data_IF_029448585319
#
_entry.id   IF_029448585319
#
_cell.length_a   1.000
_cell.length_b   1.000
_cell.length_c   1.000
_cell.angle_alpha   90.00
_cell.angle_beta   90.00
_cell.angle_gamma   90.00
#
_symmetry.space_group_name_H-M   'P 1'
#
loop_
_entity.id
_entity.type
_entity.pdbx_description
1 polymer ?
#
# COMPACT_ATOMS: atom_id res chain seq x y z
N UNK A 1 -3.49 26.23 6.63
CA UNK A 1 -3.32 25.07 6.36
C UNK A 1 -2.60 24.96 5.05
N UNK A 2 -1.56 23.82 4.46
CA UNK A 2 -0.66 24.15 3.55
C UNK A 2 -1.73 23.62 2.67
N UNK A 3 -1.94 24.45 1.40
CA UNK A 3 -2.47 23.86 0.25
C UNK A 3 -1.63 22.36 -0.11
N UNK A 4 -2.83 21.47 -0.60
CA UNK A 4 -2.32 20.13 -0.61
C UNK A 4 -1.50 20.54 -2.01
N UNK A 5 -0.46 20.01 -2.63
CA UNK A 5 0.25 20.47 -3.75
C UNK A 5 -0.64 19.54 -4.89
N UNK A 6 -1.23 20.58 -5.51
CA UNK A 6 -2.35 20.03 -6.74
C UNK A 6 -1.52 19.21 -7.82
N UNK A 7 -0.39 19.24 -7.53
CA UNK A 7 0.86 18.18 -8.66
C UNK A 7 0.52 16.39 -7.73
N UNK A 8 1.16 16.67 -6.49
CA UNK A 8 0.76 15.33 -5.82
C UNK A 8 0.03 14.20 -6.16
N UNK A 9 -0.25 13.39 -7.18
CA UNK A 9 -0.52 12.20 -6.81
C UNK A 9 -1.23 11.46 -6.05
N UNK A 10 -0.97 11.27 -4.53
CA UNK A 10 -1.40 10.83 -3.22
C UNK A 10 -1.88 11.65 -2.50
N UNK A 11 -2.20 12.83 -2.54
CA UNK A 11 -2.93 14.61 -2.40
C UNK A 11 -4.10 14.32 -2.61
N UNK A 12 -4.28 13.43 -4.49
CA UNK A 12 -4.88 13.78 -5.22
C UNK A 12 -6.18 12.26 -4.81
N UNK A 13 -5.36 11.20 -4.71
CA UNK A 13 -5.66 10.11 -4.02
C UNK A 13 -6.81 10.43 -3.18
N UNK A 14 -5.91 10.67 -1.76
CA UNK A 14 -6.29 11.34 -0.53
C UNK A 14 -8.05 11.77 -0.30
N UNK A 15 -7.79 13.00 -1.40
CA UNK A 15 -8.79 13.85 -1.45
C UNK A 15 -9.95 13.24 -2.15
N UNK A 16 -10.31 12.17 -2.82
CA UNK A 16 -11.20 11.79 -4.17
C UNK A 16 -11.79 10.73 -3.47
N UNK A 17 -10.91 9.65 -1.92
CA UNK A 17 -11.79 9.00 -1.46
C UNK A 17 -11.46 8.71 -0.01
N UNK A 18 -13.29 9.51 -0.03
CA UNK A 18 -13.52 9.97 1.33
C UNK A 18 -13.27 8.62 2.40
N UNK A 19 -12.95 9.28 3.56
CA UNK A 19 -13.01 7.55 4.74
C UNK A 19 -14.51 7.09 4.74
N UNK A 20 -13.60 5.82 5.34
CA UNK A 20 -15.30 5.06 5.93
C UNK A 20 -14.86 4.49 7.08
N UNK A 21 -15.73 3.45 7.70
CA UNK A 21 -15.51 2.90 8.62
C UNK A 21 -14.36 1.90 8.01
N UNK A 22 -13.22 1.58 8.48
CA UNK A 22 -12.44 0.38 7.94
C UNK A 22 -13.19 -1.22 8.51
N UNK A 23 -13.40 -1.48 9.68
CA UNK A 23 -14.51 -2.82 9.87
C UNK A 23 -15.40 -3.30 9.18
N UNK A 24 -16.14 -2.14 8.12
CA UNK A 24 -17.37 -2.20 7.31
C UNK A 24 -17.22 -1.39 5.82
N UNK A 25 -16.28 -1.74 5.22
CA UNK A 25 -15.89 -1.07 4.11
C UNK A 25 -17.34 -1.30 2.68
N UNK A 26 -17.24 -0.29 2.00
CA UNK A 26 -18.30 -0.29 1.02
C UNK A 26 -18.13 -1.61 -0.03
N UNK A 27 -18.83 -2.05 -0.38
CA UNK A 27 -18.93 -3.31 -1.28
C UNK A 27 -18.14 -2.90 -2.12
N UNK A 28 -17.47 -3.90 -3.27
CA UNK A 28 -16.62 -3.86 -4.06
C UNK A 28 -17.01 -3.31 -5.32
N UNK A 29 -18.52 -3.32 -5.53
CA UNK A 29 -19.48 -2.39 -6.83
C UNK A 29 -19.61 -1.28 -6.54
N UNK A 30 -19.60 -0.74 -5.13
CA UNK A 30 -19.77 0.75 -4.74
C UNK A 30 -18.66 2.09 -5.48
N UNK A 31 -19.38 3.13 -6.30
CA UNK A 31 -18.73 4.04 -6.54
C UNK A 31 -18.43 4.39 -5.96
N UNK A 32 -17.91 4.67 -4.76
CA UNK A 32 -17.11 5.19 -3.74
C UNK A 32 -15.49 4.27 -4.14
N UNK A 33 -15.03 3.56 -4.30
CA UNK A 33 -14.21 2.62 -4.38
C UNK A 33 -13.53 2.35 -6.35
N UNK A 34 -14.44 3.16 -7.15
CA UNK A 34 -14.51 3.09 -8.53
C UNK A 34 -12.60 3.73 -8.61
N UNK A 35 -11.55 2.37 -9.41
CA UNK A 35 -10.26 3.22 -9.34
C UNK A 35 -10.30 4.24 -10.41
N UNK A 36 -11.32 4.23 -11.53
CA UNK A 36 -11.19 5.60 -12.65
C UNK A 36 -11.65 6.85 -12.02
N UNK A 37 -12.06 7.33 -10.58
CA UNK A 37 -11.98 8.41 -9.53
C UNK A 37 -10.46 9.35 -9.54
N UNK A 38 -9.98 8.43 -10.09
CA UNK A 38 -8.51 8.93 -10.42
C UNK A 38 -7.73 8.64 -11.41
N UNK A 39 -6.56 9.29 -12.11
CA UNK A 39 -5.88 9.50 -13.32
C UNK A 39 -4.34 9.49 -12.78
N UNK A 40 -3.67 8.24 -12.75
CA UNK A 40 -3.87 7.31 -13.14
C UNK A 40 -4.58 6.54 -12.30
N UNK A 41 -4.84 5.38 -12.11
CA UNK A 41 -6.51 4.72 -11.57
C UNK A 41 -5.77 4.04 -10.25
N UNK A 42 -7.05 4.38 -9.08
CA UNK A 42 -6.36 3.68 -8.14
C UNK A 42 -7.31 2.19 -6.96
N UNK A 43 -6.31 1.73 -7.12
CA UNK A 43 -7.25 0.08 -6.29
C UNK A 43 -7.54 0.83 -4.60
N UNK A 44 -8.25 1.11 -4.44
CA UNK A 44 -8.02 1.50 -3.00
C UNK A 44 -8.16 0.66 -2.22
N UNK A 45 -7.37 0.35 -0.88
CA UNK A 45 -7.62 -0.83 0.16
C UNK A 45 -8.05 -0.21 1.78
N UNK A 46 -7.79 0.59 2.08
CA UNK A 46 -8.13 1.25 2.96
C UNK A 46 -7.80 3.18 3.09
N UNK A 47 -9.42 3.52 3.86
CA UNK A 47 -9.20 5.34 3.74
C UNK A 47 -9.56 5.35 5.35
N UNK A 48 -9.37 6.12 6.22
CA UNK A 48 -9.34 6.62 7.32
C UNK A 48 -9.49 8.26 7.38
N UNK A 49 -9.66 8.85 8.42
CA UNK A 49 -9.24 10.02 8.47
C UNK A 49 -8.06 10.53 8.40
N UNK A 50 -7.12 9.93 8.81
CA UNK A 50 -5.83 10.24 9.03
C UNK A 50 -4.83 9.61 7.88
N UNK A 51 -5.48 8.37 7.53
CA UNK A 51 -4.16 7.73 6.65
C UNK A 51 -5.00 6.88 5.16
N UNK A 52 -4.49 6.52 3.99
CA UNK A 52 -4.78 6.02 3.10
C UNK A 52 -4.24 4.78 2.73
N UNK A 53 -4.40 3.57 1.98
CA UNK A 53 -3.85 2.51 1.48
C UNK A 53 -4.35 1.74 0.35
N UNK A 54 -3.65 1.58 -0.64
CA UNK A 54 -3.67 1.25 -1.67
C UNK A 54 -3.05 0.79 -2.81
N UNK A 55 -2.62 -0.18 -3.68
CA UNK A 55 -2.32 -0.43 -4.79
C UNK A 55 -0.73 0.18 -5.04
N UNK A 56 0.17 -0.41 -5.50
CA UNK A 56 1.26 0.50 -6.41
C UNK A 56 0.95 -0.17 -7.72
N UNK A 57 0.79 0.90 -8.30
CA UNK A 57 0.41 0.50 -9.90
C UNK A 57 1.50 -0.15 -10.90
N UNK A 58 2.69 0.28 -10.13
CA UNK A 58 3.81 -0.10 -10.89
C UNK A 58 5.03 -1.60 -9.49
N UNK A 59 3.36 -2.37 -10.00
CA UNK A 59 4.09 -2.91 -8.55
C UNK A 59 5.29 -4.09 -8.62
N UNK A 60 6.25 -4.19 -7.41
CA UNK A 60 7.55 -4.93 -7.29
C UNK A 60 7.28 -6.72 -7.21
N UNK A 61 5.79 -6.75 -7.36
CA UNK A 61 5.57 -8.00 -6.51
C UNK A 61 3.89 -8.17 -6.19
N UNK A 62 2.61 -9.25 -7.17
CA UNK A 62 1.63 -9.37 -7.05
C UNK A 62 1.02 -8.56 -5.21
N UNK A 63 0.07 -8.05 -5.36
CA UNK A 63 -0.10 -7.13 -3.54
C UNK A 63 0.71 -6.50 -2.63
N UNK A 64 1.90 -5.41 -3.80
CA UNK A 64 2.41 -4.35 -3.29
C UNK A 64 1.74 -3.51 -3.22
N UNK A 65 1.03 -2.78 -1.69
CA UNK A 65 0.75 -1.42 -1.49
C UNK A 65 1.53 -0.79 -0.79
N UNK A 66 0.79 0.61 -0.68
CA UNK A 66 1.33 1.63 -0.12
C UNK A 66 0.12 2.27 0.72
N UNK A 67 0.50 2.75 1.66
CA UNK A 67 0.44 3.00 3.25
C UNK A 67 0.82 4.88 3.28
N UNK A 68 -0.21 5.70 3.38
CA UNK A 68 0.41 7.13 3.05
C UNK A 68 -0.42 8.18 4.14
N UNK A 69 0.14 8.68 4.96
CA UNK A 69 -0.74 9.75 5.44
C UNK A 69 -2.07 10.63 4.63
N UNK A 70 -3.00 11.11 4.72
CA UNK A 70 -3.66 11.78 4.37
C UNK A 70 -3.13 13.44 4.14
N UNK A 71 -2.55 13.76 5.14
CA UNK A 71 -2.14 15.31 5.07
C UNK A 71 -0.87 14.62 4.23
N UNK A 72 -0.67 16.29 3.02
CA UNK A 72 0.60 15.76 2.74
C UNK A 72 2.09 16.39 3.69
N UNK A 73 2.36 15.56 3.33
CA UNK A 73 4.12 15.07 4.51
C UNK A 73 4.95 15.03 3.12
N UNK A 74 6.02 15.76 3.22
CA UNK A 74 6.91 15.24 1.85
C UNK A 74 7.82 14.18 2.55
N UNK A 75 8.37 14.44 3.66
CA UNK A 75 9.54 13.46 4.67
C UNK A 75 8.96 12.64 6.01
N UNK A 76 8.94 11.65 6.65
CA UNK A 76 8.39 11.38 7.71
C UNK A 76 8.63 12.22 9.17
N UNK A 77 9.69 13.17 8.91
CA UNK A 77 10.01 14.06 9.92
C UNK A 77 8.87 14.95 10.27
N UNK A 78 7.95 15.18 8.84
CA UNK A 78 7.04 16.39 8.43
C UNK A 78 5.91 15.91 8.85
N UNK A 79 5.49 14.73 8.82
CA UNK A 79 4.01 13.98 9.38
C UNK A 79 3.70 14.51 10.46
N UNK A 80 2.33 15.15 11.02
CA UNK A 80 1.79 15.52 12.10
C UNK A 80 1.59 14.38 13.09
N UNK A 81 1.48 14.08 14.45
CA UNK A 81 1.41 13.05 15.44
C UNK A 81 0.30 12.34 15.24
N UNK A 82 -0.95 12.64 14.81
CA UNK A 82 -2.16 11.98 14.41
C UNK A 82 -2.31 11.24 13.49
N UNK A 83 -1.66 12.05 12.45
CA UNK A 83 -1.36 10.99 11.01
C UNK A 83 -0.14 9.74 11.62
N UNK A 84 1.28 10.05 12.36
CA UNK A 84 1.79 9.61 12.51
C UNK A 84 1.29 8.09 13.26
N UNK A 85 0.63 8.30 14.19
CA UNK A 85 -0.18 7.76 15.51
C UNK A 85 -0.73 6.04 14.37
N UNK A 86 -1.52 6.60 13.13
CA UNK A 86 -2.68 5.68 12.73
C UNK A 86 -1.47 5.05 11.72
N UNK A 87 0.10 5.62 10.75
CA UNK A 87 0.90 5.07 9.94
C UNK A 87 1.31 3.64 11.27
N UNK A 88 1.67 4.21 12.34
CA UNK A 88 2.25 3.18 13.14
C UNK A 88 1.04 2.31 13.32
N UNK A 89 -0.48 2.45 13.54
CA UNK A 89 -1.73 1.12 14.20
C UNK A 89 -1.51 0.83 12.98
N UNK A 90 -2.14 1.41 11.54
CA UNK A 90 -2.27 0.17 9.97
C UNK A 90 -1.26 -0.24 9.42
N UNK A 91 0.20 -0.13 9.93
CA UNK A 91 1.03 -0.88 9.00
C UNK A 91 1.07 -2.39 9.61
N UNK A 92 0.76 -2.45 11.10
CA UNK A 92 0.85 -3.92 11.11
C UNK A 92 -0.46 -4.95 10.86
N UNK A 93 -1.20 -4.07 10.70
CA UNK A 93 -3.28 -3.84 10.35
C UNK A 93 -2.83 -4.92 8.71
N UNK A 94 -2.66 -3.78 7.99
CA UNK A 94 -2.09 -4.06 6.15
C UNK A 94 -1.61 -4.93 6.17
N UNK A 95 -0.61 -5.37 7.02
CA UNK A 95 0.71 -6.51 6.74
C UNK A 95 -0.30 -7.72 7.31
N UNK A 96 -0.85 -7.84 8.49
CA UNK A 96 -1.93 -9.06 8.32
C UNK A 96 -2.49 -9.59 7.32
N UNK A 97 -3.51 -8.56 7.18
CA UNK A 97 -3.88 -8.70 5.88
C UNK A 97 -3.38 -8.89 4.45
N UNK A 98 -2.17 -8.98 4.18
CA UNK A 98 -1.37 -9.16 3.23
C UNK A 98 -1.60 -10.82 3.72
N UNK A 99 -0.83 -11.06 4.60
CA UNK A 99 -0.86 -12.11 4.96
C UNK A 99 -1.76 -13.19 5.05
N UNK A 100 -2.49 -12.71 5.09
CA UNK A 100 -4.25 -13.14 5.26
C UNK A 100 -4.72 -13.81 3.93
N UNK A 101 -4.51 -12.61 2.87
CA UNK A 101 -4.89 -12.79 1.36
C UNK A 101 -3.85 -14.20 0.78
N UNK A 102 -2.69 -14.22 1.07
CA UNK A 102 -1.08 -14.75 0.44
C UNK A 102 -0.84 -15.73 0.44
N UNK A 103 -1.47 -16.26 2.17
CA UNK A 103 -1.04 -17.12 2.82
C UNK A 103 -0.10 -17.09 3.93
N UNK A 104 -0.41 -17.62 4.35
CA UNK A 104 0.71 -18.43 6.29
C UNK A 104 2.69 -18.27 5.47
N UNK A 105 3.68 -17.83 5.66
CA UNK A 105 4.59 -17.87 5.65
C UNK A 105 4.99 -17.18 4.62
N UNK A 106 4.18 -16.34 3.95
CA UNK A 106 4.23 -15.17 3.35
C UNK A 106 5.52 -14.25 3.90
N UNK A 107 6.91 -14.10 3.66
CA UNK A 107 7.61 -12.99 3.48
C UNK A 107 7.43 -11.34 3.05
N UNK A 108 7.85 -10.77 3.65
CA UNK A 108 7.45 -9.08 2.82
C UNK A 108 8.55 -7.97 3.72
N UNK A 109 8.41 -7.25 2.90
CA UNK A 109 9.73 -6.12 3.49
C UNK A 109 8.77 -4.46 3.61
N UNK A 110 8.62 -4.04 4.59
CA UNK A 110 8.17 -2.78 4.71
C UNK A 110 10.00 -1.39 4.68
N UNK A 111 9.63 -0.57 3.22
CA UNK A 111 10.04 0.55 2.93
C UNK A 111 10.13 1.74 3.01
N UNK A 112 10.27 2.29 3.06
CA UNK A 112 10.06 3.81 3.88
C UNK A 112 11.38 4.84 3.00
N UNK A 113 11.15 5.71 2.09
CA UNK A 113 12.48 6.71 1.81
C UNK A 113 11.73 8.09 2.34
N UNK A 114 12.83 9.02 2.20
CA UNK A 114 13.01 10.16 2.63
C UNK A 114 14.26 10.64 2.25
N UNK A 115 13.42 11.53 0.98
CA UNK A 115 14.23 12.19 0.12
C UNK A 115 14.30 11.58 -1.22
N UNK A 116 14.84 11.86 -2.39
CA UNK A 116 15.58 11.75 -3.77
C UNK A 116 16.29 10.88 -3.36
N UNK A 117 17.69 11.30 -2.88
CA UNK A 117 19.01 10.36 -2.19
C UNK A 117 18.68 9.41 -1.81
N UNK A 118 17.63 8.84 -0.86
CA UNK A 118 17.00 7.62 -0.24
C UNK A 118 15.87 7.03 -1.24
N UNK A 119 16.20 7.47 -2.86
CA UNK A 119 15.01 6.98 -3.71
C UNK A 119 13.40 6.98 -3.56
N UNK A 120 12.97 8.21 -3.15
CA UNK A 120 11.85 9.12 -2.89
C UNK A 120 11.32 8.90 -4.09
N UNK A 121 9.88 8.49 -4.72
CA UNK A 121 10.08 9.22 -6.07
C UNK A 121 8.96 10.46 -6.17
N UNK A 122 7.91 10.09 -5.27
CA UNK A 122 6.75 10.78 -4.89
C UNK A 122 7.29 11.71 -3.56
N UNK A 123 7.21 12.97 -3.21
CA UNK A 123 7.34 13.70 -2.48
C UNK A 123 6.19 13.73 -1.58
N UNK A 124 5.88 12.79 -1.23
CA UNK A 124 5.04 12.64 -0.06
C UNK A 124 5.23 11.08 0.75
N UNK A 125 4.94 11.57 1.67
CA UNK A 125 5.22 9.73 3.07
C UNK A 125 5.15 8.92 2.20
N UNK A 126 5.12 7.58 2.25
CA UNK A 126 4.54 6.69 2.24
C UNK A 126 5.53 5.17 1.97
N UNK A 127 4.81 4.26 3.11
CA UNK A 127 4.95 2.76 3.17
C UNK A 127 5.07 2.53 2.25
N UNK A 128 5.86 1.43 1.56
CA UNK A 128 5.78 0.18 0.63
C UNK A 128 5.58 -0.80 1.54
N UNK A 129 4.91 -2.04 1.35
CA UNK A 129 4.52 -3.29 1.71
C UNK A 129 4.91 -4.13 0.66
N UNK A 130 5.36 -4.92 0.56
CA UNK A 130 5.98 -5.45 -0.46
C UNK A 130 6.38 -6.74 -0.27
N UNK A 131 5.65 -7.78 -0.68
CA UNK A 131 5.55 -9.19 -0.16
C UNK A 131 6.49 -9.95 -1.43
N UNK A 132 7.00 -10.80 -0.20
CA UNK A 132 8.29 -12.21 -1.40
C UNK A 132 7.93 -13.20 -1.50
N UNK A 133 6.84 -13.24 -2.80
CA UNK A 133 6.58 -14.29 -3.24
C UNK A 133 7.60 -15.78 -3.17
N UNK A 134 7.80 -16.69 -2.38
CA UNK A 134 8.41 -17.64 -2.48
C UNK A 134 8.44 -18.37 -3.88
N UNK A 135 9.32 -18.22 -5.09
CA UNK A 135 9.03 -18.93 -6.11
C UNK A 135 9.01 -20.69 -5.67
N UNK A 136 7.99 -21.25 -5.89
CA UNK A 136 7.86 -22.56 -5.49
C UNK A 136 9.23 -23.48 -6.47
N UNK A 137 10.03 -22.83 -6.77
CA UNK A 137 10.83 -23.59 -7.85
C UNK A 137 12.35 -23.13 -7.31
N UNK A 138 12.84 -22.39 -7.03
CA UNK A 138 13.85 -21.27 -6.87
C UNK A 138 14.70 -21.91 -5.65
N UNK A 139 13.89 -22.65 -4.92
CA UNK A 139 14.58 -22.61 -3.28
C UNK A 139 16.12 -23.13 -3.27
N UNK A 140 16.99 -23.33 -5.08
CA UNK A 140 18.10 -24.42 -5.00
C UNK A 140 19.22 -23.35 -5.55
N UNK A 141 18.75 -22.05 -5.99
CA UNK A 141 19.50 -21.48 -6.61
C UNK A 141 20.90 -20.78 -6.70
N UNK A 142 21.85 -20.81 -7.21
CA UNK A 142 23.00 -20.08 -6.87
C UNK A 142 23.09 -18.75 -5.74
N UNK A 143 23.71 -18.52 -5.20
CA UNK A 143 23.49 -17.12 -4.20
C UNK A 143 23.70 -15.93 -4.97
N UNK A 144 24.11 -15.81 -6.04
CA UNK A 144 24.58 -14.32 -6.83
C UNK A 144 22.55 -14.68 -7.82
N UNK A 145 22.09 -15.35 -8.31
CA UNK A 145 20.36 -15.25 -8.44
C UNK A 145 19.85 -14.65 -7.32
N UNK A 146 20.14 -15.28 -6.04
CA UNK A 146 19.10 -14.76 -5.18
C UNK A 146 19.60 -13.39 -4.92
N UNK A 147 21.19 -12.77 -5.00
CA UNK A 147 21.18 -11.19 -5.05
C UNK A 147 20.89 -10.51 -5.81
N UNK A 148 20.88 -11.42 -7.34
CA UNK A 148 20.27 -10.42 -8.23
C UNK A 148 18.51 -10.40 -8.06
N UNK A 149 18.25 -11.37 -8.02
CA UNK A 149 16.33 -10.74 -7.09
C UNK A 149 16.76 -10.00 -5.99
N UNK A 150 17.61 -9.87 -5.19
CA UNK A 150 17.46 -8.81 -4.04
C UNK A 150 17.45 -7.69 -4.32
N UNK A 151 18.33 -7.62 -5.41
CA UNK A 151 18.78 -5.77 -6.10
C UNK A 151 17.23 -5.57 -6.97
N UNK A 152 16.75 -6.11 -7.42
CA UNK A 152 15.18 -6.38 -7.91
C UNK A 152 14.34 -5.42 -6.78
N UNK A 153 14.89 -5.92 -5.64
CA UNK A 153 13.97 -5.63 -4.28
C UNK A 153 13.60 -4.55 -4.03
N UNK A 154 14.98 -4.30 -4.59
CA UNK A 154 15.12 -1.72 -3.99
C UNK A 154 14.46 -0.98 -5.52
N UNK A 155 13.54 -1.86 -6.12
CA UNK A 155 13.28 -1.14 -7.60
C UNK A 155 13.58 -0.76 -8.32
N UNK A 156 14.82 -1.56 -8.36
CA UNK A 156 15.85 -1.40 -9.78
C UNK A 156 15.29 -2.74 -10.65
N UNK A 157 14.68 -2.27 -11.81
CA UNK A 157 14.00 -3.84 -13.11
C UNK A 157 13.64 -2.98 -13.67
N UNK A 158 12.85 -3.90 -14.87
CA UNK A 158 11.23 -3.72 -15.66
C UNK A 158 10.54 -3.99 -14.71
N UNK A 159 9.11 -3.19 -14.42
CA UNK A 159 8.07 -3.43 -14.13
C UNK A 159 7.01 -3.48 -14.57
N UNK A 160 6.18 -3.88 -14.88
CA UNK A 160 4.27 -3.96 -15.31
C UNK A 160 3.32 -3.28 -14.75
N UNK A 161 2.92 -2.04 -15.37
CA UNK A 161 1.57 -2.04 -14.89
C UNK A 161 0.62 -2.66 -13.96
N UNK A 162 0.18 -2.37 -13.27
CA UNK A 162 -1.11 -3.07 -12.79
C UNK A 162 -2.00 -3.14 -13.64
N UNK A 163 -2.66 -4.89 -13.89
CA UNK A 163 -4.04 -4.60 -14.76
C UNK A 163 -4.80 -4.44 -13.69
N UNK A 164 -6.02 -3.84 -14.45
CA UNK A 164 -7.15 -3.14 -13.99
C UNK A 164 -8.12 -4.11 -13.22
N UNK A 165 -8.15 -5.21 -13.96
CA UNK A 165 -8.76 -6.46 -13.80
C UNK A 165 -8.65 -7.19 -11.98
N UNK A 166 -7.00 -7.55 -12.45
CA UNK A 166 -6.32 -7.94 -11.24
C UNK A 166 -6.06 -6.56 -10.33
N UNK A 167 -6.06 -5.73 -10.03
CA UNK A 167 -6.04 -4.85 -9.28
C UNK A 167 -7.33 -4.49 -8.37
N UNK A 168 -8.33 -4.53 -9.11
CA UNK A 168 -9.85 -4.50 -8.36
C UNK A 168 -9.59 -5.84 -7.74
N UNK A 169 -9.58 -6.71 -8.24
CA UNK A 169 -9.84 -7.88 -6.89
C UNK A 169 -8.87 -7.88 -6.17
N UNK A 170 -7.52 -7.73 -6.49
CA UNK A 170 -6.61 -7.66 -5.20
C UNK A 170 -6.96 -6.84 -4.03
N UNK A 171 -7.19 -5.50 -4.53
CA UNK A 171 -7.95 -4.53 -3.67
C UNK A 171 -8.91 -4.52 -2.74
N UNK A 172 -10.20 -5.76 -3.53
CA UNK A 172 -11.17 -6.39 -2.65
C UNK A 172 -10.95 -7.05 -1.76
N UNK A 173 -9.85 -8.32 -1.88
CA UNK A 173 -9.31 -8.90 -0.91
C UNK A 173 -8.96 -8.54 0.00
N UNK A 174 -8.01 -7.68 -0.30
CA UNK A 174 -7.11 -7.13 0.78
C UNK A 174 -7.93 -5.95 1.74
N UNK A 175 -9.13 -5.50 0.84
CA UNK A 175 -9.78 -4.37 1.86
C UNK A 175 -10.82 -5.58 3.14
N UNK A 176 -11.49 -6.75 2.63
CA UNK A 176 -11.76 -7.64 3.18
C UNK A 176 -11.42 -8.44 4.23
N UNK A 177 -9.66 -8.22 4.08
CA UNK A 177 -9.09 -8.42 5.26
C UNK A 177 -8.92 -7.63 6.22
N UNK A 178 -8.08 -6.60 5.84
CA UNK A 178 -8.24 -5.34 6.64
C UNK A 178 -9.46 -5.50 7.93
N UNK A 179 -11.00 -5.53 7.47
CA UNK A 179 -12.38 -5.36 7.77
C UNK A 179 -11.98 -6.58 9.07
N UNK A 180 -11.83 -7.55 8.55
CA UNK A 180 -11.51 -8.94 9.60
C UNK A 180 -10.73 -9.40 10.82
N UNK A 181 -9.43 -8.35 10.20
CA UNK A 181 -8.68 -7.94 11.06
C UNK A 181 -8.80 -6.66 12.69
N UNK A 182 -9.02 -5.76 11.44
CA UNK A 182 -9.79 -4.75 12.57
C UNK A 182 -11.09 -5.53 13.95
N UNK A 183 -11.98 -6.43 13.56
CA UNK A 183 -13.08 -6.31 13.51
C UNK A 183 -12.36 -7.73 14.82
N UNK A 184 -11.48 -8.39 14.45
CA UNK A 184 -10.86 -9.21 15.50
C UNK A 184 -10.20 -8.57 16.82
N UNK A 185 -9.46 -7.69 16.57
CA UNK A 185 -8.72 -6.79 17.24
C UNK A 185 -9.83 -6.43 18.38
N UNK A 186 -11.22 -5.81 17.89
CA UNK A 186 -12.10 -5.07 18.61
C UNK A 186 -12.51 -6.20 19.60
N UNK A 187 -12.55 -7.59 19.58
CA UNK A 187 -12.93 -9.31 20.42
C UNK A 187 -12.00 -9.22 21.66
N UNK A 188 -10.83 -8.27 21.69
CA UNK A 188 -9.72 -8.63 22.37
C UNK A 188 -9.56 -7.36 23.98
#
# INVERSE_FOLDING_TARGET
MANPDETCPFCTIASTYAPYPPTSPPPPTSSLLSPDLTAPETHLILSTPDVVAFLDIMPLSPAHLLLCPRPHAQKLSDVPPAPAEALGRYLPVVSRALVRVLGEGTDWNVVQNNGVGAGQVVGHVHFHVIPRLKDRGAAGGPMEERFRKSFAMFGKGPREELGDEEGREMAALLRGAVAEVLQQEAKL
#
